data_IF_838787332548
#
_entry.id   IF_838787332548
#
_cell.length_a   1.000
_cell.length_b   1.000
_cell.length_c   1.000
_cell.angle_alpha   90.00
_cell.angle_beta   90.00
_cell.angle_gamma   90.00
#
_symmetry.space_group_name_H-M   'P 1'
#
loop_
_entity.id
_entity.type
_entity.pdbx_description
1 polymer ?
#
# COMPACT_ATOMS: atom_id res chain seq x y z
N UNK A 1 20.14 1.62 3.79
CA UNK A 1 19.53 2.81 3.17
C UNK A 1 19.50 3.73 4.09
N UNK A 2 19.78 4.51 4.59
CA UNK A 2 19.86 5.53 5.99
C UNK A 2 18.89 6.66 6.00
N UNK A 3 17.77 6.65 6.82
CA UNK A 3 17.30 7.63 6.98
C UNK A 3 17.99 8.83 6.08
N UNK A 4 18.94 9.40 6.75
CA UNK A 4 19.56 10.57 6.07
C UNK A 4 19.64 10.81 4.74
N UNK A 5 20.05 9.66 3.87
CA UNK A 5 19.88 10.02 2.67
C UNK A 5 18.58 10.21 2.03
N UNK A 6 17.46 10.35 2.66
CA UNK A 6 16.24 10.44 1.85
C UNK A 6 15.78 11.61 2.17
N UNK A 7 16.56 12.71 2.32
CA UNK A 7 15.79 13.88 2.49
C UNK A 7 14.98 14.76 3.66
N UNK A 8 14.50 15.78 3.25
CA UNK A 8 13.13 15.75 4.34
C UNK A 8 12.31 15.08 4.27
N UNK A 9 11.87 14.07 5.04
CA UNK A 9 10.51 13.05 4.99
C UNK A 9 9.83 13.49 6.14
N UNK A 10 8.59 13.02 5.70
CA UNK A 10 7.62 12.85 6.77
C UNK A 10 8.24 11.80 8.17
N UNK A 11 8.06 11.92 8.93
CA UNK A 11 8.08 11.41 10.26
C UNK A 11 8.08 9.78 9.87
N UNK A 12 6.95 9.68 9.31
CA UNK A 12 6.28 8.06 9.25
C UNK A 12 7.06 7.52 8.03
N UNK A 13 7.48 8.39 6.98
CA UNK A 13 8.41 7.61 5.70
C UNK A 13 9.72 7.42 6.59
N UNK A 14 10.00 8.30 7.85
CA UNK A 14 11.35 7.88 8.30
C UNK A 14 11.09 6.67 9.46
N UNK A 15 10.33 6.56 10.07
CA UNK A 15 9.35 5.20 10.25
C UNK A 15 9.74 3.84 9.83
N UNK A 16 8.67 4.28 8.83
CA UNK A 16 8.51 3.01 7.70
C UNK A 16 10.07 2.41 7.37
N UNK A 17 11.36 2.69 7.07
CA UNK A 17 12.33 2.35 6.60
C UNK A 17 13.13 1.55 7.74
N UNK A 18 12.89 1.54 8.75
CA UNK A 18 13.24 1.18 9.71
C UNK A 18 12.75 0.10 10.65
N UNK A 19 11.47 -0.77 9.87
CA UNK A 19 10.89 -2.05 9.52
C UNK A 19 11.57 -3.12 9.44
N UNK A 20 11.48 -4.22 9.87
CA UNK A 20 12.60 -5.51 9.80
C UNK A 20 11.75 -6.01 8.23
N UNK A 21 9.76 -5.85 8.25
CA UNK A 21 9.24 -6.54 6.59
C UNK A 21 8.36 -5.41 6.46
N UNK A 22 8.00 -6.00 5.01
CA UNK A 22 7.24 -4.92 3.85
C UNK A 22 6.26 -4.69 4.80
N UNK A 23 5.52 -6.04 5.77
CA UNK A 23 4.41 -5.76 6.17
C UNK A 23 4.28 -4.62 7.77
N UNK A 24 5.74 -4.89 7.92
CA UNK A 24 5.66 -4.00 9.67
C UNK A 24 5.86 -2.41 8.72
N UNK A 25 6.76 -2.03 8.00
CA UNK A 25 6.95 -1.08 6.73
C UNK A 25 5.31 -0.30 6.71
N UNK A 26 4.69 -1.35 5.79
CA UNK A 26 3.54 -0.51 5.43
C UNK A 26 2.55 -0.42 6.73
N UNK A 27 2.51 -1.26 7.83
CA UNK A 27 1.58 -0.95 8.48
C UNK A 27 2.41 0.34 9.38
N UNK A 28 3.20 0.90 9.38
CA UNK A 28 3.37 2.29 10.19
C UNK A 28 2.59 3.38 9.54
N UNK A 29 2.45 3.35 7.82
CA UNK A 29 2.28 4.30 7.42
C UNK A 29 0.50 4.35 7.26
N UNK A 30 -0.33 2.73 7.18
CA UNK A 30 -1.49 2.52 7.46
C UNK A 30 -1.97 3.27 9.03
N UNK A 31 -1.31 3.15 10.12
CA UNK A 31 -1.23 3.86 11.49
C UNK A 31 -2.23 5.00 11.48
N UNK A 32 -1.62 5.60 10.71
CA UNK A 32 -2.00 7.53 10.46
C UNK A 32 -3.32 7.50 10.46
N UNK A 33 -4.15 6.32 9.68
CA UNK A 33 -5.58 6.27 8.64
C UNK A 33 -6.29 5.34 9.94
N UNK A 34 -5.72 5.36 10.72
CA UNK A 34 -6.36 4.00 12.22
C UNK A 34 -6.61 5.52 12.83
N UNK A 35 -5.69 6.35 13.03
CA UNK A 35 -5.33 7.40 14.43
C UNK A 35 -6.62 8.05 14.03
N UNK A 36 -6.51 8.75 12.56
CA UNK A 36 -7.60 9.38 12.05
C UNK A 36 -9.00 8.90 12.07
N UNK A 37 -9.35 7.84 12.19
CA UNK A 37 -10.22 6.82 12.26
C UNK A 37 -11.16 6.69 10.86
N UNK A 38 -10.51 6.67 9.47
CA UNK A 38 -10.67 5.89 8.66
C UNK A 38 -10.41 4.72 8.05
N UNK A 39 -9.65 3.93 9.15
CA UNK A 39 -9.98 2.42 9.15
C UNK A 39 -10.09 1.67 10.60
N UNK A 40 -10.84 1.24 10.59
CA UNK A 40 -10.85 0.61 11.91
C UNK A 40 -9.55 -0.05 12.26
N UNK A 41 -9.67 0.17 13.58
CA UNK A 41 -7.98 -0.94 14.29
C UNK A 41 -8.36 -2.38 13.59
N UNK A 42 -9.36 -3.19 14.20
CA UNK A 42 -9.21 -4.27 14.08
C UNK A 42 -9.23 -4.92 12.21
N UNK A 43 -8.93 -3.76 11.56
CA UNK A 43 -8.92 -4.42 9.89
C UNK A 43 -7.58 -4.01 8.93
N UNK A 44 -6.60 -3.67 10.31
CA UNK A 44 -5.10 -2.60 10.07
C UNK A 44 -4.66 -4.40 8.74
N UNK A 45 -5.21 -5.49 9.77
CA UNK A 45 -3.76 -6.16 9.35
C UNK A 45 -3.95 -7.13 7.81
N UNK A 46 -5.78 -6.81 7.85
CA UNK A 46 -6.13 -7.61 6.04
C UNK A 46 -5.91 -6.72 5.51
N UNK A 47 -6.31 -5.13 5.21
CA UNK A 47 -6.20 -4.11 4.83
C UNK A 47 -4.50 -4.27 3.79
N UNK A 48 -3.51 -4.37 5.07
CA UNK A 48 -2.29 -4.48 4.75
C UNK A 48 -1.52 -5.96 4.01
N UNK A 49 -2.39 -6.77 4.47
CA UNK A 49 -1.92 -8.16 3.08
C UNK A 49 -2.52 -7.79 2.01
N UNK A 50 -4.00 -7.17 2.10
CA UNK A 50 -4.55 -6.48 0.43
C UNK A 50 -3.46 -5.97 -0.41
N UNK A 51 -3.21 -4.64 0.63
CA UNK A 51 -2.05 -3.80 -0.43
C UNK A 51 -0.89 -4.99 -0.96
N UNK A 52 -0.14 -4.95 0.15
CA UNK A 52 0.80 -5.95 -0.14
C UNK A 52 0.73 -6.86 -1.57
N UNK A 53 -0.09 -7.88 -1.49
CA UNK A 53 -0.33 -8.82 -2.18
C UNK A 53 -0.66 -8.52 -3.59
N UNK A 54 -1.54 -7.00 -3.57
CA UNK A 54 -1.97 -6.28 -4.98
C UNK A 54 -0.58 -6.04 -5.86
N UNK A 55 -0.03 -5.16 -5.05
CA UNK A 55 1.43 -4.40 -4.84
C UNK A 55 2.19 -5.58 -5.93
N UNK A 56 2.05 -6.71 -4.89
CA UNK A 56 3.47 -8.43 -5.26
C UNK A 56 2.83 -8.66 -7.00
N UNK A 57 1.30 -8.50 -6.81
CA UNK A 57 1.02 -9.55 -8.32
C UNK A 57 0.83 -8.14 -9.58
N UNK A 58 0.92 -6.90 -9.21
CA UNK A 58 1.32 -5.69 -10.04
C UNK A 58 2.77 -5.89 -10.60
N UNK A 59 3.98 -5.91 -9.90
CA UNK A 59 5.05 -6.05 -10.00
C UNK A 59 5.58 -7.38 -11.18
N UNK A 60 4.85 -8.49 -11.01
CA UNK A 60 4.89 -10.15 -11.47
C UNK A 60 4.43 -10.01 -12.54
N UNK A 61 3.25 -9.19 -13.10
CA UNK A 61 2.18 -8.77 -13.86
C UNK A 61 3.24 -8.27 -14.94
N UNK A 62 3.58 -7.15 -14.70
CA UNK A 62 4.74 -5.98 -14.88
C UNK A 62 6.54 -7.14 -15.32
N UNK A 63 6.75 -7.58 -14.63
CA UNK A 63 8.02 -8.32 -15.07
C UNK A 63 7.99 -9.34 -15.84
N UNK A 64 6.77 -10.27 -15.94
CA UNK A 64 6.15 -11.22 -16.89
C UNK A 64 5.93 -11.04 -18.33
N UNK A 65 4.93 -9.89 -18.35
CA UNK A 65 4.14 -9.48 -19.39
C UNK A 65 5.10 -8.74 -20.92
N UNK A 66 6.52 -7.94 -20.68
CA UNK A 66 6.79 -7.57 -21.33
C UNK A 66 6.12 -6.23 -21.81
N UNK A 67 5.51 -6.21 -21.88
CA UNK A 67 3.99 -4.96 -21.87
C UNK A 67 4.62 -4.23 -20.81
N UNK A 68 4.60 -2.61 -21.48
CA UNK A 68 4.50 -1.51 -20.89
C UNK A 68 2.54 -1.01 -20.92
N UNK A 69 1.89 -2.34 -20.65
CA UNK A 69 0.46 -1.95 -20.16
C UNK A 69 0.81 -0.45 -19.53
N UNK A 70 0.32 0.37 -19.76
CA UNK A 70 0.02 1.68 -19.18
C UNK A 70 0.32 1.52 -17.89
N UNK A 71 1.12 1.79 -16.79
CA UNK A 71 0.92 1.68 -15.52
C UNK A 71 -0.77 2.02 -14.72
N UNK A 72 -1.04 3.35 -15.47
CA UNK A 72 -2.14 3.84 -15.03
C UNK A 72 -2.91 2.62 -15.55
N UNK A 73 -3.17 2.10 -16.42
CA UNK A 73 -5.00 1.57 -16.65
C UNK A 73 -4.82 0.42 -15.54
N UNK A 74 -3.70 -0.46 -15.11
CA UNK A 74 -3.85 -1.76 -14.32
C UNK A 74 -4.02 -0.92 -13.10
N UNK A 75 -3.27 -0.02 -12.67
CA UNK A 75 -4.09 0.91 -11.41
C UNK A 75 -5.43 1.54 -11.16
N UNK A 76 -5.99 1.71 -11.99
CA UNK A 76 -6.86 2.52 -12.51
C UNK A 76 -8.41 1.18 -12.32
N UNK A 77 -8.31 0.29 -13.54
CA UNK A 77 -8.98 -1.17 -12.83
C UNK A 77 -9.02 -1.07 -11.59
N UNK A 78 -8.10 -1.86 -10.66
CA UNK A 78 -7.61 -1.82 -8.69
C UNK A 78 -8.50 -0.85 -8.06
N UNK A 79 -8.50 0.61 -8.51
CA UNK A 79 -8.92 1.39 -7.84
C UNK A 79 -10.71 1.40 -7.87
N UNK A 80 -10.98 1.15 -9.55
CA UNK A 80 -12.39 0.84 -9.32
C UNK A 80 -13.12 -0.05 -8.72
N UNK A 81 -12.39 -1.17 -8.63
CA UNK A 81 -12.55 -2.52 -8.63
C UNK A 81 -13.22 -1.99 -6.56
N UNK A 82 -11.85 -1.71 -5.86
CA UNK A 82 -11.87 -1.00 -4.65
C UNK A 82 -13.04 0.08 -4.80
N UNK A 83 -13.34 0.76 -5.30
CA UNK A 83 -14.42 1.89 -5.39
C UNK A 83 -15.59 1.37 -5.02
N UNK A 84 -15.87 0.43 -6.12
CA UNK A 84 -16.90 -0.98 -6.28
C UNK A 84 -17.47 -1.69 -5.20
N UNK A 85 -16.55 -2.42 -4.41
CA UNK A 85 -16.67 -3.41 -3.22
C UNK A 85 -16.77 -2.34 -2.01
N UNK A 86 -16.08 -1.00 -1.96
CA UNK A 86 -16.73 0.13 -1.21
C UNK A 86 -18.12 0.83 -1.23
N UNK A 87 -18.43 0.58 -2.62
CA UNK A 87 -19.90 1.16 -2.94
C UNK A 87 -20.86 0.07 -2.49
N UNK A 88 -20.66 -1.40 -2.22
CA UNK A 88 -21.54 -2.10 -2.16
C UNK A 88 -21.07 -2.65 -1.09
N UNK A 89 -20.05 -2.51 -0.04
CA UNK A 89 -20.31 -2.85 1.51
C UNK A 89 -21.29 -2.00 1.85
N UNK A 90 -22.07 -2.78 2.46
CA UNK A 90 -23.42 -2.20 3.76
C UNK A 90 -22.85 -2.11 5.29
#
# INVERSE_FOLDING_TARGET
MFPEDLGVHDSDISLMITGESIKERNKILLNNLVDTGYIPAKDLDIINDIIISFYQNLLFLKKNTGKNSDDDELTMKTISSIEYIIKHAK
#
